data_IF_413487475372
#
_entry.id   IF_413487475372
#
_cell.length_a   1.000
_cell.length_b   1.000
_cell.length_c   1.000
_cell.angle_alpha   90.00
_cell.angle_beta   90.00
_cell.angle_gamma   90.00
#
_symmetry.space_group_name_H-M   'P 1'
#
loop_
_entity.id
_entity.type
_entity.pdbx_description
1 polymer ?
#
# COMPACT_ATOMS: atom_id res chain seq x y z
N UNK A 1 16.63 -0.44 -19.16
CA UNK A 1 16.11 -1.64 -18.37
C UNK A 1 17.31 -1.02 -17.23
N UNK A 2 16.71 -2.09 -15.86
CA UNK A 2 17.29 -1.48 -14.28
C UNK A 2 17.25 -2.74 -13.76
N UNK A 3 18.21 -2.96 -13.34
CA UNK A 3 18.57 -4.51 -12.24
C UNK A 3 18.47 -4.32 -10.68
N UNK A 4 17.70 -4.82 -10.18
CA UNK A 4 17.63 -4.27 -8.33
C UNK A 4 17.94 -5.69 -7.90
N UNK A 5 19.15 -5.58 -6.88
CA UNK A 5 19.95 -6.54 -6.19
C UNK A 5 18.96 -6.56 -5.04
N UNK A 6 18.74 -7.49 -4.42
CA UNK A 6 17.84 -7.65 -2.87
C UNK A 6 18.64 -8.90 -1.96
N UNK A 7 19.31 -8.03 -0.56
CA UNK A 7 19.46 -8.89 0.39
C UNK A 7 18.63 -9.69 0.95
N UNK A 8 17.11 -9.49 0.95
CA UNK A 8 16.32 -11.13 1.20
C UNK A 8 15.72 -11.27 -0.26
N UNK A 9 15.95 -13.13 0.15
CA UNK A 9 15.27 -13.82 -0.62
C UNK A 9 13.85 -13.69 -0.57
N UNK A 10 13.28 -13.70 0.42
CA UNK A 10 11.17 -13.20 0.45
C UNK A 10 11.20 -12.27 -0.08
N UNK A 11 11.08 -10.98 -0.03
CA UNK A 11 11.26 -9.58 -0.80
C UNK A 11 11.18 -9.92 -2.07
N UNK A 12 12.19 -10.24 -2.59
CA UNK A 12 12.54 -10.53 -3.95
C UNK A 12 11.20 -11.07 -4.55
N UNK A 13 11.46 -12.61 -3.51
CA UNK A 13 10.47 -13.50 -4.47
C UNK A 13 9.08 -13.17 -4.66
N UNK A 14 8.31 -11.80 -3.53
CA UNK A 14 7.13 -11.33 -3.93
C UNK A 14 7.42 -10.50 -4.80
N UNK A 15 7.67 -9.40 -5.10
CA UNK A 15 7.80 -8.63 -5.99
C UNK A 15 8.12 -9.61 -7.65
N UNK A 16 9.19 -10.15 -7.55
CA UNK A 16 9.36 -10.77 -8.84
C UNK A 16 8.28 -11.50 -9.08
N UNK A 17 7.76 -12.40 -8.48
CA UNK A 17 6.34 -13.09 -9.24
C UNK A 17 4.92 -12.20 -8.89
N UNK A 18 4.83 -11.07 -8.40
CA UNK A 18 4.02 -9.95 -8.85
C UNK A 18 4.29 -9.97 -9.71
N UNK A 19 5.73 -9.20 -10.41
CA UNK A 19 5.67 -8.83 -11.94
C UNK A 19 5.76 -10.07 -13.06
N UNK A 20 5.82 -11.24 -12.56
CA UNK A 20 6.16 -12.16 -13.67
C UNK A 20 5.11 -13.06 -14.02
N UNK A 21 3.90 -13.22 -12.85
CA UNK A 21 3.06 -14.29 -12.50
C UNK A 21 1.75 -13.51 -12.73
N UNK A 22 1.73 -12.49 -11.37
CA UNK A 22 0.27 -11.58 -10.85
C UNK A 22 -0.02 -11.02 -12.02
N UNK A 23 0.47 -10.14 -12.61
CA UNK A 23 0.79 -9.14 -13.73
C UNK A 23 -0.30 -9.88 -15.36
N UNK A 24 0.69 -10.70 -15.89
CA UNK A 24 0.35 -12.08 -16.62
C UNK A 24 -0.98 -12.32 -16.51
N UNK A 25 -1.26 -12.94 -15.62
CA UNK A 25 -2.92 -13.50 -15.04
C UNK A 25 -3.76 -12.04 -15.02
N UNK A 26 -3.34 -11.08 -14.74
CA UNK A 26 -4.35 -10.56 -14.57
C UNK A 26 -4.81 -9.99 -15.69
N UNK A 27 -3.86 -9.90 -16.88
CA UNK A 27 -3.52 -9.23 -18.21
C UNK A 27 -4.48 -10.37 -19.16
N UNK A 28 -4.08 -11.64 -18.78
CA UNK A 28 -5.21 -12.84 -19.70
C UNK A 28 -6.73 -12.78 -19.49
N UNK A 29 -6.21 -12.27 -17.61
CA UNK A 29 -8.10 -12.24 -16.93
C UNK A 29 -9.45 -11.23 -17.99
N UNK A 30 -8.36 -10.16 -17.75
CA UNK A 30 -9.11 -9.01 -18.05
C UNK A 30 -9.65 -9.55 -19.51
N UNK A 31 -8.69 -9.92 -20.58
CA UNK A 31 -8.78 -10.17 -22.08
C UNK A 31 -10.33 -11.29 -22.11
N UNK A 32 -10.24 -11.99 -20.61
CA UNK A 32 -11.55 -13.05 -21.03
C UNK A 32 -13.22 -12.25 -20.53
N UNK A 33 -12.97 -10.93 -19.69
CA UNK A 33 -14.28 -10.15 -19.37
C UNK A 33 -14.08 -9.04 -20.25
N UNK A 34 -13.40 -8.50 -20.63
CA UNK A 34 -13.42 -7.11 -21.51
C UNK A 34 -13.74 -7.34 -22.80
N UNK A 35 -14.42 -6.96 -23.45
CA UNK A 35 -15.14 -7.32 -25.44
C UNK A 35 -13.57 -6.26 -25.89
N UNK A 36 -13.22 -7.12 -26.95
CA UNK A 36 -12.01 -6.36 -27.47
C UNK A 36 -12.23 -5.05 -28.25
N UNK A 37 -12.81 -4.50 -27.92
CA UNK A 37 -13.88 -3.30 -28.84
C UNK A 37 -13.33 -2.51 -27.64
N UNK A 38 -13.49 -2.48 -26.46
CA UNK A 38 -13.49 -1.91 -25.36
C UNK A 38 -11.85 -1.62 -24.44
N UNK A 39 -11.44 -0.79 -24.06
CA UNK A 39 -10.33 -0.39 -23.71
C UNK A 39 -10.13 -0.93 -22.47
N UNK A 40 -8.82 -1.84 -23.01
CA UNK A 40 -8.28 -2.70 -21.45
C UNK A 40 -8.20 -1.89 -20.40
N UNK A 41 -7.87 -2.51 -19.15
CA UNK A 41 -7.38 -2.01 -17.95
C UNK A 41 -5.60 -1.85 -17.84
N UNK A 42 -5.18 -0.80 -18.22
CA UNK A 42 -3.86 -0.38 -17.90
C UNK A 42 -3.36 -0.34 -16.46
N UNK A 43 -2.44 -1.46 -16.30
CA UNK A 43 -1.56 -2.02 -14.97
C UNK A 43 -0.78 -0.65 -15.03
N UNK A 44 -0.42 -0.30 -13.80
CA UNK A 44 0.36 0.86 -13.12
C UNK A 44 1.55 0.28 -12.95
N UNK A 45 1.85 -1.29 -13.69
CA UNK A 45 3.49 -2.46 -13.30
C UNK A 45 4.14 -2.38 -14.34
N UNK A 46 5.78 -1.35 -14.20
CA UNK A 46 6.49 -1.32 -15.21
C UNK A 46 6.64 -2.96 -15.88
N UNK A 47 6.69 -3.11 -16.92
CA UNK A 47 7.25 -4.45 -17.83
C UNK A 47 8.32 -4.86 -17.06
N UNK A 48 8.25 -6.66 -16.82
CA UNK A 48 9.37 -7.32 -16.29
C UNK A 48 9.92 -7.64 -17.89
N UNK A 49 11.24 -8.00 -17.87
CA UNK A 49 12.06 -8.70 -18.64
C UNK A 49 12.30 -9.64 -18.66
N UNK A 50 13.33 -10.20 -17.16
CA UNK A 50 13.77 -11.04 -16.86
C UNK A 50 13.54 -10.87 -14.90
N UNK A 51 13.61 -12.26 -14.66
CA UNK A 51 13.59 -12.37 -13.08
C UNK A 51 14.67 -13.76 -12.69
N UNK A 52 15.69 -13.73 -12.58
CA UNK A 52 16.19 -14.96 -12.12
C UNK A 52 16.94 -14.50 -10.37
N UNK A 53 16.76 -16.35 -9.97
CA UNK A 53 17.39 -16.18 -8.22
C UNK A 53 18.02 -17.77 -8.39
N UNK A 54 18.84 -17.62 -7.61
CA UNK A 54 20.38 -18.66 -7.70
C UNK A 54 20.90 -18.77 -6.40
N UNK A 55 19.72 -20.07 -5.62
CA UNK A 55 20.35 -20.14 -4.46
C UNK A 55 21.76 -20.02 -4.08
N UNK A 56 22.26 -19.68 -2.93
CA UNK A 56 23.18 -20.09 -2.73
C UNK A 56 24.07 -21.36 -1.86
N UNK A 57 24.81 -21.70 -2.69
CA UNK A 57 25.47 -23.56 -2.26
C UNK A 57 26.30 -22.98 -1.17
N UNK A 58 25.81 -24.12 0.30
CA UNK A 58 26.60 -24.50 1.20
C UNK A 58 26.71 -25.75 1.30
N UNK A 59 28.45 -26.28 0.30
CA UNK A 59 28.27 -27.39 0.70
C UNK A 59 29.55 -27.62 1.62
N UNK A 60 30.17 -28.84 1.90
CA UNK A 60 31.14 -29.07 3.24
C UNK A 60 32.87 -29.11 2.46
N UNK A 61 32.32 -28.84 0.79
CA UNK A 61 33.85 -29.58 0.03
C UNK A 61 34.23 -28.41 -0.83
N UNK A 62 33.35 -26.91 -0.90
CA UNK A 62 33.46 -25.92 -1.94
C UNK A 62 32.89 -24.28 -0.99
N UNK A 63 33.60 -23.19 -1.03
CA UNK A 63 33.59 -21.74 -0.80
C UNK A 63 32.27 -22.28 -0.54
N UNK A 64 31.50 -21.50 0.80
CA UNK A 64 30.07 -20.92 0.23
C UNK A 64 29.96 -19.89 -0.86
N UNK A 65 28.88 -19.97 -1.77
CA UNK A 65 28.09 -18.92 -2.64
C UNK A 65 27.07 -18.26 -1.79
N UNK A 66 26.97 -16.76 -1.99
CA UNK A 66 25.93 -16.35 -1.90
C UNK A 66 24.84 -16.63 -2.98
N UNK A 67 23.55 -16.55 -2.19
CA UNK A 67 22.38 -16.26 -3.51
C UNK A 67 22.35 -15.26 -4.14
N UNK A 68 22.16 -15.23 -5.37
CA UNK A 68 22.20 -14.58 -6.22
C UNK A 68 20.92 -13.83 -6.80
N UNK A 69 20.11 -12.72 -7.15
CA UNK A 69 18.40 -12.28 -7.51
C UNK A 69 19.07 -11.10 -8.17
N UNK A 70 18.31 -11.22 -9.37
CA UNK A 70 18.20 -10.29 -10.59
C UNK A 70 16.55 -10.51 -11.01
N UNK A 71 16.74 -8.85 -10.86
CA UNK A 71 14.87 -8.53 -11.50
C UNK A 71 15.69 -7.03 -12.39
N UNK A 72 14.74 -7.66 -13.48
CA UNK A 72 15.09 -6.35 -15.02
C UNK A 72 13.60 -6.25 -14.55
N UNK A 73 13.62 -4.97 -15.20
CA UNK A 73 12.05 -4.08 -15.56
C UNK A 73 12.64 -2.83 -16.53
N UNK A 74 11.34 -2.78 -17.11
CA UNK A 74 11.40 -1.51 -17.91
C UNK A 74 11.59 0.17 -16.81
N UNK A 75 12.57 0.37 -17.80
CA UNK A 75 13.25 2.05 -17.36
C UNK A 75 12.13 2.88 -17.91
N UNK A 76 11.38 3.41 -17.24
CA UNK A 76 10.36 4.05 -16.99
C UNK A 76 11.13 5.96 -17.05
N UNK A 77 12.13 6.10 -16.56
CA UNK A 77 12.61 7.33 -16.76
C UNK A 77 12.70 7.69 -18.14
N UNK A 78 12.77 6.60 -18.96
CA UNK A 78 13.18 6.98 -20.75
C UNK A 78 12.21 7.47 -21.20
N UNK A 79 11.20 7.01 -20.57
CA UNK A 79 9.57 7.15 -21.11
C UNK A 79 8.87 8.70 -20.10
N UNK A 80 9.86 9.45 -19.77
CA UNK A 80 9.42 10.83 -18.95
C UNK A 80 8.60 10.43 -17.64
N UNK A 81 8.86 9.42 -16.77
CA UNK A 81 8.30 9.32 -15.85
C UNK A 81 9.68 9.97 -14.13
N UNK A 82 9.26 10.14 -13.44
CA UNK A 82 9.71 11.16 -12.50
C UNK A 82 9.10 10.19 -10.92
N UNK A 83 9.94 9.87 -10.29
CA UNK A 83 9.40 10.40 -8.42
C UNK A 83 9.17 11.59 -7.89
N UNK A 84 8.22 11.58 -7.36
CA UNK A 84 8.05 12.54 -6.24
C UNK A 84 9.11 12.79 -5.45
N UNK A 85 9.00 14.30 -4.98
CA UNK A 85 9.84 14.71 -3.74
C UNK A 85 9.15 14.70 -2.77
N UNK A 86 9.63 13.19 -1.63
CA UNK A 86 8.88 12.98 -0.56
C UNK A 86 8.27 14.07 0.38
N UNK A 87 9.61 15.00 0.59
CA UNK A 87 9.66 16.53 1.50
C UNK A 87 8.05 17.31 1.09
N UNK A 88 8.16 17.51 -0.18
CA UNK A 88 7.02 18.23 -1.04
C UNK A 88 5.67 17.62 -0.41
N UNK A 89 5.54 16.19 -1.07
CA UNK A 89 4.61 15.15 -0.95
C UNK A 89 4.22 15.56 -2.46
N UNK A 90 2.89 14.53 -2.37
CA UNK A 90 1.91 14.64 -4.04
C UNK A 90 1.23 15.89 -4.33
N UNK A 91 1.32 16.67 -5.56
CA UNK A 91 0.26 17.15 -5.83
C UNK A 91 -1.09 16.73 -6.14
N UNK A 92 -1.98 17.68 -6.16
CA UNK A 92 -3.43 16.85 -6.27
C UNK A 92 -3.66 16.11 -7.46
N UNK A 93 -3.29 16.39 -8.44
CA UNK A 93 -3.15 15.21 -9.70
C UNK A 93 -2.60 13.86 -9.76
N UNK A 94 -0.94 14.06 -8.93
CA UNK A 94 -0.50 13.13 -8.77
C UNK A 94 -1.26 12.11 -7.59
N UNK A 95 -1.93 12.27 -7.29
CA UNK A 95 -2.62 11.69 -5.85
C UNK A 95 -3.78 11.06 -6.67
N UNK A 96 -5.00 12.04 -7.19
CA UNK A 96 -5.80 11.40 -8.03
C UNK A 96 -5.16 10.25 -9.10
N UNK A 97 -4.40 10.40 -9.50
CA UNK A 97 -3.91 9.31 -10.65
C UNK A 97 -3.41 8.23 -9.82
N UNK A 98 -2.27 8.37 -8.69
CA UNK A 98 -1.98 7.27 -7.90
C UNK A 98 -3.40 6.46 -7.64
N UNK A 99 -4.34 7.02 -7.06
CA UNK A 99 -5.44 6.47 -6.54
C UNK A 99 -6.07 5.77 -7.80
N UNK A 100 -6.41 6.22 -9.28
CA UNK A 100 -6.99 5.90 -9.88
C UNK A 100 -6.20 4.46 -10.64
N UNK A 101 -5.04 4.83 -10.62
CA UNK A 101 -4.11 3.72 -11.20
C UNK A 101 -4.05 2.44 -9.72
N UNK A 102 -3.99 2.47 -8.32
CA UNK A 102 -3.93 1.47 -7.81
C UNK A 102 -5.81 0.64 -8.07
N UNK A 103 -6.40 1.45 -7.98
CA UNK A 103 -7.77 1.09 -7.86
C UNK A 103 -8.76 0.18 -9.15
N UNK A 104 -7.38 0.29 -10.37
CA UNK A 104 -7.54 -0.70 -11.64
C UNK A 104 -7.28 -1.88 -11.19
N UNK A 105 -5.99 -1.39 -10.70
CA UNK A 105 -5.24 -3.62 -9.74
C UNK A 105 -6.44 -4.27 -9.06
N UNK A 106 -6.91 -3.46 -8.11
CA UNK A 106 -7.61 -2.83 -7.06
C UNK A 106 -8.88 -4.63 -7.62
N UNK A 107 -9.63 -3.35 -8.36
CA UNK A 107 -10.54 -4.15 -9.01
C UNK A 107 -10.56 -5.33 -10.02
N UNK A 108 -9.35 -5.09 -10.60
CA UNK A 108 -9.08 -6.48 -11.21
C UNK A 108 -8.44 -7.61 -10.51
N UNK A 109 -7.87 -7.88 -9.15
CA UNK A 109 -7.88 -8.78 -8.43
C UNK A 109 -8.95 -8.76 -7.79
N UNK A 110 -9.91 -7.71 -6.92
CA UNK A 110 -11.38 -8.05 -6.70
C UNK A 110 -12.05 -9.05 -7.66
N UNK A 111 -12.31 -9.15 -9.14
CA UNK A 111 -12.75 -8.91 -10.22
C UNK A 111 -12.66 -10.86 -10.21
N UNK A 112 -10.89 -10.76 -10.23
CA UNK A 112 -10.80 -12.37 -10.23
C UNK A 112 -10.95 -12.93 -8.94
N UNK A 113 -10.91 -12.61 -7.57
CA UNK A 113 -11.28 -13.29 -6.79
C UNK A 113 -12.37 -13.87 -6.97
N UNK A 114 -13.61 -13.27 -6.96
CA UNK A 114 -15.01 -13.12 -7.39
C UNK A 114 -15.44 -13.83 -7.83
N UNK A 115 -14.75 -13.99 -9.70
CA UNK A 115 -15.34 -14.99 -10.41
C UNK A 115 -14.69 -16.51 -10.65
N UNK A 116 -13.20 -16.51 -9.54
CA UNK A 116 -13.07 -17.91 -9.36
C UNK A 116 -13.62 -18.82 -7.95
N UNK A 117 -14.43 -17.77 -7.40
CA UNK A 117 -14.87 -18.12 -6.09
C UNK A 117 -13.50 -18.65 -4.66
N UNK A 118 -11.96 -18.07 -4.88
CA UNK A 118 -11.45 -18.33 -4.07
C UNK A 118 -10.71 -17.36 -3.44
N UNK A 119 -9.99 -17.33 -2.12
CA UNK A 119 -9.07 -16.05 -1.53
C UNK A 119 -7.57 -16.37 -2.53
N UNK A 120 -7.24 -14.82 -2.66
CA UNK A 120 -5.85 -14.98 -3.45
C UNK A 120 -5.03 -15.35 -2.99
N UNK A 121 -4.77 -15.61 -1.76
CA UNK A 121 -3.46 -15.69 -0.85
C UNK A 121 -3.80 -16.94 -0.72
N UNK A 122 -4.91 -18.43 -1.42
CA UNK A 122 -4.60 -19.76 -2.00
C UNK A 122 -4.24 -19.91 -3.10
N UNK A 123 -4.48 -18.73 -3.94
CA UNK A 123 -3.44 -19.17 -5.49
C UNK A 123 -2.65 -18.06 -5.42
N UNK A 124 -2.23 -17.36 -4.93
CA UNK A 124 -0.93 -16.94 -4.47
C UNK A 124 -0.39 -16.78 -3.24
N UNK A 125 0.10 -18.00 -2.68
CA UNK A 125 0.99 -18.67 -1.84
C UNK A 125 2.08 -18.03 -1.29
N UNK A 126 2.86 -17.22 -2.17
CA UNK A 126 3.89 -15.57 -2.42
C UNK A 126 3.36 -14.40 -1.45
N UNK A 127 2.62 -14.51 -1.76
CA UNK A 127 2.08 -13.13 -0.74
C UNK A 127 2.40 -13.08 0.37
N UNK A 128 2.83 -11.40 0.53
CA UNK A 128 2.82 -11.62 2.06
C UNK A 128 2.04 -12.32 3.18
N UNK A 129 2.01 -13.51 3.81
CA UNK A 129 1.53 -13.76 4.88
C UNK A 129 1.08 -12.75 5.85
N UNK A 130 -0.22 -12.47 6.26
CA UNK A 130 -0.85 -11.90 7.62
C UNK A 130 0.29 -12.20 8.93
N UNK A 131 0.65 -12.79 9.14
CA UNK A 131 1.59 -13.71 10.34
C UNK A 131 2.56 -12.63 10.40
N UNK A 132 3.13 -13.39 9.25
CA UNK A 132 4.76 -12.73 8.79
C UNK A 132 4.91 -11.18 8.58
N UNK A 133 3.94 -10.28 8.02
CA UNK A 133 3.87 -9.32 7.73
C UNK A 133 3.64 -8.32 9.35
N UNK A 134 2.68 -9.19 9.76
CA UNK A 134 2.68 -8.18 11.47
C UNK A 134 3.62 -8.37 12.43
N UNK A 135 4.53 -9.50 12.35
CA UNK A 135 5.92 -9.68 12.78
C UNK A 135 6.76 -8.68 12.23
N UNK A 136 6.80 -8.49 11.25
CA UNK A 136 7.70 -7.36 10.07
C UNK A 136 7.19 -6.41 10.53
N UNK A 137 6.15 -5.51 10.92
CA UNK A 137 5.20 -4.09 10.98
C UNK A 137 5.65 -3.88 12.50
N UNK A 138 5.16 -5.03 13.62
CA UNK A 138 5.66 -4.50 14.91
C UNK A 138 6.91 -4.26 15.34
N UNK A 139 7.99 -5.19 14.38
CA UNK A 139 9.67 -4.86 14.64
C UNK A 139 10.08 -3.02 14.33
N UNK A 140 8.84 -3.03 13.14
CA UNK A 140 9.23 -1.49 12.62
C UNK A 140 8.79 -0.58 13.34
N UNK A 141 7.24 -0.79 14.48
CA UNK A 141 6.60 0.17 15.12
C UNK A 141 7.68 -0.12 16.31
N UNK A 142 8.50 -0.96 16.95
CA UNK A 142 9.36 -1.02 18.17
C UNK A 142 10.40 -0.59 18.23
N UNK A 143 10.95 -0.11 16.90
CA UNK A 143 12.18 0.77 16.96
C UNK A 143 11.69 2.16 16.36
N UNK A 144 10.59 2.59 15.80
CA UNK A 144 9.84 3.80 15.52
C UNK A 144 9.62 4.84 16.72
N UNK A 145 8.74 3.53 17.29
CA UNK A 145 7.84 4.40 18.34
C UNK A 145 8.80 5.16 19.52
N UNK A 146 9.80 4.90 20.15
CA UNK A 146 10.94 5.62 20.90
C UNK A 146 11.61 6.77 20.38
N UNK A 147 11.50 6.63 19.06
CA UNK A 147 12.25 7.83 18.29
C UNK A 147 10.75 8.78 17.78
N UNK A 148 9.91 8.35 17.56
CA UNK A 148 8.79 9.89 17.72
C UNK A 148 8.55 10.19 19.05
N UNK A 149 8.11 9.30 20.43
CA UNK A 149 8.29 9.92 21.64
C UNK A 149 9.04 11.02 21.99
N UNK A 150 10.42 10.75 21.89
CA UNK A 150 11.21 11.87 22.25
C UNK A 150 11.57 13.20 21.45
N UNK A 151 10.80 12.58 20.15
CA UNK A 151 10.81 13.93 19.17
C UNK A 151 9.42 14.84 19.96
N UNK A 152 8.41 13.94 20.47
CA UNK A 152 6.84 14.99 21.02
C UNK A 152 7.51 15.65 22.05
N UNK A 153 8.31 14.59 23.35
CA UNK A 153 8.43 15.08 24.54
C UNK A 153 8.77 16.43 24.02
N UNK A 154 9.57 16.69 23.50
CA UNK A 154 10.34 18.26 23.05
C UNK A 154 9.71 19.49 22.42
N UNK A 155 7.83 18.72 22.86
CA UNK A 155 7.09 19.83 21.72
C UNK A 155 5.56 19.77 22.93
N UNK A 156 5.75 21.35 23.47
CA UNK A 156 4.30 21.56 24.01
C UNK A 156 3.24 21.36 23.34
N UNK A 157 2.24 21.18 24.22
CA UNK A 157 0.71 20.85 23.23
C UNK A 157 0.64 19.51 23.13
N UNK A 158 1.50 18.55 22.85
CA UNK A 158 1.29 16.87 22.50
C UNK A 158 1.30 16.02 23.19
N UNK A 159 1.14 15.93 24.73
CA UNK A 159 1.33 15.63 25.74
C UNK A 159 0.39 14.12 25.89
N UNK A 160 -1.10 14.79 25.33
CA UNK A 160 -2.11 14.06 25.11
C UNK A 160 -2.20 13.04 24.04
N UNK A 161 -1.84 13.37 22.85
CA UNK A 161 -1.31 12.27 21.71
C UNK A 161 0.16 11.39 21.90
N UNK A 162 0.99 12.06 22.83
CA UNK A 162 2.14 11.11 23.13
C UNK A 162 1.47 10.12 24.50
N UNK A 163 0.79 10.06 25.01
CA UNK A 163 0.12 9.32 25.83
C UNK A 163 -0.74 8.59 25.36
N UNK A 164 -1.69 8.75 24.35
CA UNK A 164 -2.90 8.19 23.40
C UNK A 164 -1.62 6.98 23.00
N UNK A 165 -0.57 7.36 22.18
CA UNK A 165 0.67 6.54 21.48
C UNK A 165 1.09 5.41 22.47
N UNK A 166 1.47 5.97 23.50
CA UNK A 166 2.06 5.36 24.57
C UNK A 166 1.21 4.16 25.15
N UNK A 167 0.00 4.62 25.57
CA UNK A 167 -1.20 3.78 25.54
C UNK A 167 -1.33 2.48 24.90
N UNK A 168 -0.87 2.68 23.33
CA UNK A 168 -1.05 2.09 22.27
C UNK A 168 -0.22 0.75 22.04
N UNK A 169 0.80 1.26 22.50
CA UNK A 169 1.93 0.19 22.40
C UNK A 169 2.04 -1.25 23.06
N UNK A 170 1.32 -1.32 23.83
CA UNK A 170 1.48 -3.10 24.37
C UNK A 170 0.48 -3.56 23.26
N UNK A 171 -0.20 -3.30 22.47
CA UNK A 171 -1.56 -3.76 21.89
C UNK A 171 -1.48 -3.76 19.79
N UNK A 172 0.31 -3.51 20.22
CA UNK A 172 0.11 -3.08 18.34
C UNK A 172 0.22 -3.99 17.59
N UNK A 173 0.75 -5.10 17.86
CA UNK A 173 1.09 -6.38 17.53
C UNK A 173 -0.23 -6.69 16.72
N UNK A 174 -1.55 -7.07 17.97
CA UNK A 174 -2.36 -7.02 17.79
C UNK A 174 -3.21 -6.45 16.67
N UNK A 175 -3.49 -5.25 17.02
CA UNK A 175 -3.89 -4.23 16.21
C UNK A 175 -3.66 -4.52 14.47
N UNK A 176 -2.06 -4.54 14.74
CA UNK A 176 -1.88 -4.80 12.84
C UNK A 176 -1.91 -6.24 12.34
N UNK A 177 -1.94 -7.03 13.45
CA UNK A 177 -2.66 -8.37 12.57
C UNK A 177 -3.99 -8.14 12.16
N UNK A 178 -5.17 -8.01 13.19
CA UNK A 178 -6.03 -7.62 12.51
C UNK A 178 -6.33 -6.88 11.62
N UNK A 179 -5.35 -4.93 11.62
CA UNK A 179 -5.96 -4.27 10.22
C UNK A 179 -5.05 -5.03 9.17
N UNK A 180 -4.23 -5.51 8.48
CA UNK A 180 -3.89 -6.37 7.62
C UNK A 180 -4.52 -7.60 7.14
N UNK A 181 -5.16 -8.06 8.56
CA UNK A 181 -6.40 -9.55 8.24
C UNK A 181 -7.31 -9.07 6.93
N UNK A 182 -7.44 -9.89 6.09
CA UNK A 182 -8.28 -9.57 4.91
C UNK A 182 -9.80 -9.49 5.34
N UNK A 183 -10.59 -8.92 4.65
CA UNK A 183 -12.12 -8.74 4.97
C UNK A 183 -13.28 -8.94 3.80
N UNK A 184 -13.69 -9.84 3.72
CA UNK A 184 -14.45 -10.39 2.53
C UNK A 184 -15.61 -9.59 3.27
N UNK A 185 -16.62 -9.25 1.95
CA UNK A 185 -15.84 -9.45 0.32
C UNK A 185 -15.11 -8.24 -0.31
N UNK A 186 -14.62 -7.84 -0.10
CA UNK A 186 -13.36 -6.74 -0.59
C UNK A 186 -12.12 -7.15 -0.26
N UNK A 187 -11.74 -7.99 -0.05
CA UNK A 187 -10.53 -8.17 0.40
C UNK A 187 -9.83 -8.61 -1.30
N UNK A 188 -8.90 -8.22 -0.82
CA UNK A 188 -8.08 -7.85 -2.75
C UNK A 188 -6.48 -8.14 -2.66
N UNK A 189 -5.50 -8.09 -3.83
CA UNK A 189 -4.08 -7.76 -3.81
C UNK A 189 -4.21 -6.30 -3.61
N UNK A 190 -3.21 -5.52 -2.24
CA UNK A 190 -3.32 -4.40 -2.28
C UNK A 190 -1.16 -4.71 -2.18
N UNK A 191 -0.72 -3.32 -2.31
CA UNK A 191 0.49 -2.88 -2.54
C UNK A 191 1.13 -2.98 -0.91
N UNK A 192 0.35 -2.23 -0.03
CA UNK A 192 0.73 -2.30 1.45
C UNK A 192 2.01 -1.46 1.72
N UNK A 193 2.64 -1.34 0.65
CA UNK A 193 4.00 0.04 0.72
C UNK A 193 3.56 1.11 -0.47
N UNK A 194 2.20 1.48 -0.43
CA UNK A 194 1.52 2.42 -1.47
C UNK A 194 1.95 3.84 -0.92
N UNK A 195 3.12 4.07 -1.34
CA UNK A 195 3.59 5.54 -0.78
C UNK A 195 4.69 6.28 -1.80
N UNK A 196 4.47 7.87 -1.96
CA UNK A 196 5.32 8.39 -2.82
C UNK A 196 6.30 8.07 -3.49
N UNK A 197 7.63 7.63 -2.68
CA UNK A 197 8.30 6.78 -2.87
C UNK A 197 8.69 6.27 -4.07
N UNK A 198 8.01 5.15 -3.80
CA UNK A 198 7.31 3.75 -4.46
C UNK A 198 6.36 4.33 -5.81
N UNK A 199 6.06 5.45 -6.60
CA UNK A 199 5.50 6.00 -7.18
C UNK A 199 6.31 6.64 -8.01
N UNK A 200 6.21 6.56 -9.38
CA UNK A 200 6.39 7.50 -10.77
C UNK A 200 5.42 8.07 -11.39
N UNK A 201 5.24 9.64 -11.84
CA UNK A 201 4.49 9.88 -12.24
C UNK A 201 5.38 10.25 -13.59
N UNK A 202 4.38 10.41 -15.00
CA UNK A 202 4.63 11.19 -16.42
C UNK A 202 3.74 12.78 -16.45
N UNK A 203 4.39 13.63 -16.32
CA UNK A 203 3.68 14.97 -16.49
C UNK A 203 2.88 14.79 -18.07
N UNK A 204 1.71 14.00 -18.21
CA UNK A 204 0.92 14.31 -19.86
C UNK A 204 -0.27 14.97 -18.95
N UNK A 205 -0.80 14.89 -19.78
CA UNK A 205 -2.32 15.25 -20.28
C UNK A 205 -3.22 14.50 -18.63
N UNK A 206 -2.73 13.52 -18.67
CA UNK A 206 -3.85 12.43 -18.02
C UNK A 206 -2.54 11.98 -16.53
N UNK A 207 -1.39 12.79 -16.40
CA UNK A 207 -0.82 12.77 -15.46
C UNK A 207 -0.42 10.98 -14.73
N UNK A 208 -0.21 10.60 -15.68
CA UNK A 208 -0.01 8.47 -15.73
C UNK A 208 1.16 8.64 -14.51
N UNK A 209 0.64 7.87 -13.73
CA UNK A 209 1.16 6.70 -12.24
C UNK A 209 1.56 5.39 -12.74
N UNK A 210 3.19 5.26 -12.27
CA UNK A 210 3.25 3.95 -12.17
C UNK A 210 3.78 3.48 -10.93
N UNK A 211 3.87 2.28 -10.30
CA UNK A 211 4.02 1.45 -9.05
C UNK A 211 5.07 0.78 -9.05
N UNK A 212 6.30 1.20 -8.32
CA UNK A 212 7.17 0.21 -8.44
C UNK A 212 7.02 -0.39 -6.82
N UNK A 213 8.00 -1.53 -6.48
CA UNK A 213 8.79 -2.33 -5.14
C UNK A 213 7.40 -2.69 -4.07
N UNK A 214 7.01 -4.14 -5.29
CA UNK A 214 6.13 -4.92 -4.81
C UNK A 214 6.42 -6.01 -4.12
N UNK A 215 6.97 -5.67 -3.01
CA UNK A 215 7.93 -6.17 -1.89
C UNK A 215 7.30 -6.50 -0.99
N UNK A 216 6.12 -5.91 -0.69
CA UNK A 216 5.00 -5.67 0.81
C UNK A 216 3.83 -6.42 0.43
N UNK A 217 3.44 -6.78 -1.07
CA UNK A 217 2.52 -7.06 -1.55
C UNK A 217 1.99 -8.37 -0.48
N UNK A 218 0.28 -7.96 -0.28
CA UNK A 218 -0.46 -8.83 0.34
C UNK A 218 -1.75 -8.89 -0.16
N UNK A 219 -2.75 -10.14 0.17
CA UNK A 219 -4.34 -10.12 0.43
C UNK A 219 -4.33 -9.07 1.49
N UNK A 220 -5.20 -8.04 1.45
CA UNK A 220 -6.16 -7.73 2.29
C UNK A 220 -7.28 -6.30 2.06
N UNK A 221 -7.21 -5.56 2.74
CA UNK A 221 -8.70 -4.35 2.71
C UNK A 221 -7.80 -3.57 1.66
N UNK A 222 -8.47 -3.14 0.53
CA UNK A 222 -8.07 -1.99 -0.55
C UNK A 222 -7.89 -0.68 0.53
N UNK A 223 -8.33 -0.58 1.49
CA UNK A 223 -8.52 0.78 2.18
C UNK A 223 -7.09 1.05 2.70
N UNK A 224 -6.19 -0.08 2.76
CA UNK A 224 -5.23 0.14 3.42
C UNK A 224 -3.79 1.01 2.72
N UNK A 225 -3.76 0.43 1.42
CA UNK A 225 -3.00 1.21 0.14
C UNK A 225 -3.66 2.52 0.37
N UNK A 226 -5.30 2.72 0.04
CA UNK A 226 -5.24 4.52 0.74
C UNK A 226 -4.86 5.39 1.46
N UNK A 227 -4.84 4.74 2.69
CA UNK A 227 -4.62 5.48 3.90
C UNK A 227 -3.49 5.41 3.79
N UNK A 228 -2.31 4.70 3.93
CA UNK A 228 -1.24 4.94 3.89
C UNK A 228 -0.51 5.60 2.73
N UNK A 229 -0.88 5.79 1.44
CA UNK A 229 -1.04 7.07 0.65
C UNK A 229 -1.31 8.43 1.11
N UNK A 230 -2.52 8.37 1.23
CA UNK A 230 -3.18 9.61 1.70
C UNK A 230 -2.51 10.18 2.96
N UNK A 231 -1.88 9.62 3.78
CA UNK A 231 -1.48 10.49 5.32
C UNK A 231 0.11 10.45 4.81
N UNK A 232 0.72 9.50 4.01
CA UNK A 232 2.40 9.78 4.30
C UNK A 232 2.42 10.11 3.34
N UNK A 233 2.06 10.44 2.51
CA UNK A 233 2.24 11.24 0.55
C UNK A 233 1.34 12.72 0.43
N UNK A 234 0.81 13.13 1.50
CA UNK A 234 -0.23 14.38 0.77
C UNK A 234 0.29 15.10 1.52
N UNK A 235 0.73 16.60 1.49
CA UNK A 235 0.67 17.94 2.33
C UNK A 235 -0.54 18.06 2.98
N UNK A 236 -0.45 18.75 4.08
CA UNK A 236 -1.42 18.96 5.48
C UNK A 236 -3.04 19.60 4.80
N UNK A 237 -2.62 20.62 4.25
CA UNK A 237 -3.41 21.16 3.35
C UNK A 237 -4.33 21.01 2.56
N UNK A 238 -3.78 19.78 1.18
CA UNK A 238 -4.09 18.99 0.47
C UNK A 238 -5.02 18.20 0.75
N UNK A 239 -4.57 17.06 1.93
CA UNK A 239 -5.28 16.03 2.04
C UNK A 239 -6.34 16.58 3.42
N UNK A 240 -6.59 17.82 3.96
CA UNK A 240 -7.51 18.76 5.10
C UNK A 240 -8.82 18.81 3.78
N UNK A 241 -8.24 19.65 2.68
CA UNK A 241 -9.53 20.21 2.01
C UNK A 241 -10.05 18.69 0.94
N UNK A 242 -9.18 17.72 0.32
CA UNK A 242 -8.97 16.72 -1.11
C UNK A 242 -9.82 15.65 -0.28
N UNK A 243 -9.32 15.18 1.12
CA UNK A 243 -10.02 14.09 1.35
C UNK A 243 -11.33 13.13 1.04
N UNK A 244 -12.24 13.51 0.86
CA UNK A 244 -13.65 13.30 0.73
C UNK A 244 -13.48 12.76 -1.01
N UNK A 245 -12.75 14.07 -1.95
CA UNK A 245 -13.17 13.96 -3.02
C UNK A 245 -11.94 12.94 -3.63
N UNK A 246 -10.97 12.80 -2.66
CA UNK A 246 -9.66 11.80 -3.44
C UNK A 246 -10.38 10.18 -3.03
N UNK A 247 -11.37 10.33 -2.09
CA UNK A 247 -11.78 8.91 -1.69
C UNK A 247 -13.23 8.76 -2.75
N UNK A 248 -13.86 9.77 -3.46
CA UNK A 248 -14.94 9.66 -3.84
C UNK A 248 -14.12 9.24 -5.39
N UNK A 249 -13.56 9.85 -5.94
CA UNK A 249 -12.18 9.20 -7.17
C UNK A 249 -12.12 7.89 -7.05
N UNK A 250 -11.17 7.21 -6.00
CA UNK A 250 -10.73 6.87 -5.86
C UNK A 250 -11.94 4.92 -5.75
N UNK A 251 -13.14 5.14 -4.80
CA UNK A 251 -14.39 4.51 -5.39
C UNK A 251 -15.37 4.16 -6.78
N UNK A 252 -14.93 5.72 -7.17
CA UNK A 252 -15.38 5.94 -8.71
C UNK A 252 -14.56 4.49 -10.05
N UNK A 253 -13.43 4.54 -9.67
CA UNK A 253 -12.54 4.36 -10.39
C UNK A 253 -12.06 2.70 -9.96
N UNK A 254 -12.77 1.95 -8.73
CA UNK A 254 -12.53 0.91 -8.69
C UNK A 254 -13.91 0.22 -8.43
N UNK A 255 -15.28 0.94 -8.68
CA UNK A 255 -16.43 0.35 -9.14
C UNK A 255 -16.61 0.20 -10.39
N UNK A 256 -16.23 1.27 -10.91
CA UNK A 256 -16.10 1.23 -12.49
C UNK A 256 -15.57 0.15 -13.58
N UNK A 257 -14.12 -0.03 -12.96
CA UNK A 257 -13.19 -0.79 -13.59
C UNK A 257 -13.95 -2.18 -12.97
N UNK A 258 -14.41 -2.62 -11.51
CA UNK A 258 -15.48 -3.77 -11.44
C UNK A 258 -16.22 -4.00 -12.03
N UNK A 259 -17.25 -3.23 -12.60
CA UNK A 259 -18.20 -3.14 -13.32
C UNK A 259 -17.73 -3.46 -15.07
N UNK A 260 -16.81 -2.95 -15.56
CA UNK A 260 -16.20 -3.31 -16.92
C UNK A 260 -15.82 -4.70 -16.58
N UNK A 261 -15.18 -5.35 -16.14
CA UNK A 261 -15.02 -6.69 -15.59
C UNK A 261 -16.57 -7.55 -15.14
N UNK A 262 -17.15 -7.45 -14.98
CA UNK A 262 -19.01 -8.04 -14.65
C UNK A 262 -18.76 -8.22 -13.52
N UNK A 263 -18.52 -7.33 -12.69
CA UNK A 263 -18.97 -7.27 -11.07
C UNK A 263 -19.15 -5.85 -10.78
N UNK A 264 -20.18 -6.01 -10.17
CA UNK A 264 -20.90 -4.98 -9.66
C UNK A 264 -20.65 -5.07 -8.24
N UNK A 265 -19.64 -4.31 -7.68
CA UNK A 265 -19.36 -4.10 -6.07
C UNK A 265 -20.74 -3.24 -5.46
N UNK A 266 -21.39 -2.60 -5.79
CA UNK A 266 -22.66 -2.30 -4.18
C UNK A 266 -23.50 -3.52 -4.65
N UNK A 267 -23.53 -3.53 -5.62
CA UNK A 267 -25.09 -4.81 -5.98
C UNK A 267 -24.74 -6.00 -5.64
N UNK A 268 -23.51 -6.83 -6.06
CA UNK A 268 -22.76 -8.17 -5.92
C UNK A 268 -22.16 -8.64 -4.52
N UNK A 269 -21.32 -7.77 -4.18
CA UNK A 269 -20.81 -7.59 -2.83
C UNK A 269 -21.53 -6.54 -1.46
N UNK A 270 -22.79 -6.11 -1.95
CA UNK A 270 -23.39 -5.07 -0.83
C UNK A 270 -22.76 -3.78 -0.15
N UNK A 271 -21.21 -3.35 -0.96
CA UNK A 271 -20.45 -2.83 -0.45
C UNK A 271 -20.44 -1.30 -0.65
N UNK A 272 -20.82 -0.23 -0.25
CA UNK A 272 -21.19 1.15 -0.87
C UNK A 272 -19.92 2.33 -0.32
N UNK A 273 -20.25 3.32 -0.73
CA UNK A 273 -19.11 4.33 -0.65
C UNK A 273 -19.33 4.86 1.06
N UNK A 274 -20.01 4.58 1.41
CA UNK A 274 -20.40 5.12 2.88
C UNK A 274 -19.82 3.98 3.54
N UNK A 275 -19.63 2.78 3.22
CA UNK A 275 -18.79 1.44 4.30
C UNK A 275 -17.69 1.53 3.79
N UNK A 276 -17.36 2.31 2.46
CA UNK A 276 -15.44 2.39 1.96
C UNK A 276 -15.14 3.49 3.16
N UNK A 277 -15.67 4.23 3.23
CA UNK A 277 -15.46 5.21 4.47
C UNK A 277 -14.77 4.57 5.63
N UNK A 278 -15.73 4.34 6.40
CA UNK A 278 -15.82 3.47 7.43
C UNK A 278 -14.08 2.53 7.64
N UNK A 279 -14.12 1.66 6.64
CA UNK A 279 -13.00 0.92 6.70
C UNK A 279 -12.01 1.76 6.03
N UNK A 280 -12.06 2.71 5.63
CA UNK A 280 -10.59 3.58 5.42
C UNK A 280 -10.58 4.27 6.82
N UNK A 281 -11.70 4.72 7.40
CA UNK A 281 -11.11 5.10 9.03
C UNK A 281 -10.42 4.01 9.97
N UNK A 282 -10.36 3.05 9.75
CA UNK A 282 -9.95 1.70 10.67
C UNK A 282 -8.34 1.47 9.60
N UNK A 283 -7.94 1.64 8.37
CA UNK A 283 -7.05 1.70 7.61
C UNK A 283 -5.84 2.26 8.08
N UNK A 284 -6.24 4.29 8.48
CA UNK A 284 -5.62 4.89 9.30
C UNK A 284 -4.83 5.10 10.37
N UNK A 285 -5.42 4.07 11.34
CA UNK A 285 -4.55 3.59 11.99
C UNK A 285 -3.75 2.41 11.65
N UNK A 286 -3.19 1.79 10.47
CA UNK A 286 -2.66 0.83 10.05
C UNK A 286 -1.42 2.12 9.17
N UNK A 287 -1.71 2.74 8.94
CA UNK A 287 -1.37 3.75 8.37
C UNK A 287 -0.46 4.77 8.84
N UNK A 288 -0.93 4.93 9.74
CA UNK A 288 -0.02 5.73 10.91
C UNK A 288 1.04 4.72 11.47
N UNK A 289 0.84 3.72 11.79
CA UNK A 289 1.47 2.77 12.50
C UNK A 289 2.85 1.90 11.80
N UNK A 290 2.91 2.29 10.38
CA UNK A 290 3.87 2.20 9.63
C UNK A 290 4.71 3.46 9.41
N UNK A 291 3.70 4.86 9.33
CA UNK A 291 4.72 5.83 9.20
C UNK A 291 5.68 6.01 10.67
N UNK A 292 5.20 5.21 11.30
CA UNK A 292 5.63 5.73 13.14
C UNK A 292 7.00 4.78 12.93
N UNK A 293 6.95 3.21 12.05
CA UNK A 293 7.63 2.40 11.93
C UNK A 293 8.79 3.19 11.33
N UNK A 294 8.74 3.83 10.51
CA UNK A 294 9.60 4.85 9.12
C UNK A 294 9.78 5.91 9.56
N UNK A 295 9.55 6.63 10.96
CA UNK A 295 9.63 8.03 11.05
C UNK A 295 10.90 8.81 11.13
N UNK A 296 12.07 7.36 11.05
CA UNK A 296 13.22 8.23 10.36
C UNK A 296 13.36 9.15 9.31
N UNK A 297 12.31 8.56 8.18
CA UNK A 297 12.62 8.98 7.06
C UNK A 297 11.67 10.60 7.08
N UNK A 298 11.41 10.62 8.11
CA UNK A 298 10.26 11.89 7.66
C UNK A 298 11.21 13.21 9.19
N UNK A 299 11.89 12.62 9.77
CA UNK A 299 12.16 13.71 11.29
C UNK A 299 13.89 14.18 10.50
N UNK A 300 14.14 15.28 10.85
CA UNK A 300 15.45 16.03 10.19
C UNK A 300 15.04 16.87 8.80
N UNK A 301 13.63 17.34 8.15
CA UNK A 301 13.04 17.61 7.52
C UNK A 301 11.66 18.49 7.88
N UNK A 302 11.90 19.93 7.73
CA UNK A 302 10.55 20.56 8.64
C UNK A 302 9.21 20.41 7.94
N UNK A 303 9.27 20.33 7.13
CA UNK A 303 8.02 19.67 5.78
C UNK A 303 7.43 18.59 6.41
N UNK A 304 8.55 17.46 6.37
CA UNK A 304 7.95 16.19 6.78
C UNK A 304 7.50 16.02 8.23
N UNK A 305 8.45 16.78 8.91
CA UNK A 305 7.83 16.87 10.71
C UNK A 305 6.56 17.52 10.78
N UNK A 306 6.45 18.39 9.94
CA UNK A 306 4.95 19.58 10.26
C UNK A 306 4.01 18.81 9.76
N UNK A 307 4.31 17.57 8.77
CA UNK A 307 3.34 17.13 8.40
C UNK A 307 2.99 15.81 9.16
N UNK A 308 4.10 15.42 9.99
CA UNK A 308 3.79 14.14 10.81
C UNK A 308 3.08 14.12 11.63
N UNK A 309 3.54 16.27 12.59
CA UNK A 309 2.90 16.60 13.60
C UNK A 309 1.16 17.20 13.29
N UNK A 310 0.56 17.26 12.17
CA UNK A 310 -0.50 17.46 11.78
C UNK A 310 -1.13 16.57 11.22
N UNK A 311 -0.56 15.23 11.03
CA UNK A 311 -1.77 14.10 10.83
C UNK A 311 -1.56 13.33 12.06
N UNK A 312 -1.14 13.44 13.09
CA UNK A 312 -0.78 13.15 14.81
C UNK A 312 -2.61 13.87 15.46
N UNK A 313 -2.22 15.06 15.18
CA UNK A 313 -3.95 15.64 15.73
C UNK A 313 -4.49 15.70 15.22
N UNK A 314 -4.60 15.44 13.68
CA UNK A 314 -6.02 15.27 13.06
C UNK A 314 -6.74 13.64 13.35
N UNK A 315 -5.78 12.63 13.58
CA UNK A 315 -6.30 11.53 13.81
C UNK A 315 -6.47 11.33 15.57
N UNK A 316 -5.63 12.24 16.28
CA UNK A 316 -5.99 12.22 17.59
C UNK A 316 -7.62 13.02 18.09
N UNK A 317 -7.85 14.11 17.02
CA UNK A 317 -8.95 15.13 17.05
C UNK A 317 -10.24 13.89 16.62
N UNK A 318 -10.04 13.52 15.09
CA UNK A 318 -10.76 12.37 14.76
C UNK A 318 -11.05 11.40 15.60
N UNK A 319 -10.73 11.17 16.58
CA UNK A 319 -10.73 9.83 17.69
C UNK A 319 -10.27 8.88 16.84
N UNK A 320 -9.31 8.80 16.00
CA UNK A 320 -8.99 7.38 15.36
C UNK A 320 -7.88 6.79 16.31
N UNK A 321 -7.19 7.23 17.64
CA UNK A 321 -6.30 6.93 18.20
C UNK A 321 -7.13 6.33 19.77
N UNK A 322 -8.29 6.57 19.91
CA UNK A 322 -9.23 6.21 21.00
C UNK A 322 -9.51 4.42 20.95
N UNK A 323 -9.53 4.29 22.37
CA UNK A 323 -9.85 3.10 22.46
C UNK A 323 -10.91 2.18 21.85
N UNK A 324 -11.76 2.96 21.46
CA UNK A 324 -13.15 2.64 20.64
C UNK A 324 -12.94 1.67 19.36
N UNK A 325 -12.31 2.44 18.66
CA UNK A 325 -11.30 2.08 17.35
C UNK A 325 -10.32 0.75 17.89
N UNK A 326 -9.41 0.92 18.44
CA UNK A 326 -8.69 -0.30 18.85
C UNK A 326 -9.82 -1.47 19.11
N UNK A 327 -10.50 -1.37 19.74
CA UNK A 327 -11.44 -2.41 20.33
C UNK A 327 -11.93 -3.12 18.94
N UNK A 328 -12.72 -1.85 18.27
CA UNK A 328 -13.76 -2.72 17.07
C UNK A 328 -12.64 -3.16 15.77
N UNK A 329 -11.28 -2.86 15.90
CA UNK A 329 -10.29 -3.24 15.05
C UNK A 329 -9.75 -4.45 15.18
N UNK A 330 -10.21 -5.11 16.37
CA UNK A 330 -9.68 -6.16 17.24
C UNK A 330 -10.27 -7.14 16.82
N UNK A 331 -11.55 -6.93 16.62
CA UNK A 331 -12.99 -7.99 16.52
C UNK A 331 -12.93 -8.36 15.16
#
# INVERSE_FOLDING_TARGET
MRAVMYSSTDKWLRYSNTCCKVVPELEQFQRRCIPPDTPALELPIPRCYHARYTPGKNSPNSSPTPSESVLVLENLKSRGFQGADFSRGLTLRQAESALEAVARLHALSLALKVKEGRPLEDRYPFLFQTARATDSYQQLVERGLPQLARFLERRPGLEDILECLLTLRPNTKELIAALLAPEEPLALITHTDFWCNNLLFRDDDLCSCAVLDWQMVTYSRPTNDVALLLISSLPTELRRRHITSLLDGYWTALTSSALKLGVNVEVDLGHSRVALGEDYRRSQLLALLLCIGSVDVALGDPLTEQRLLDVLQDLHKDGVLSSDIITTAAQ
#
